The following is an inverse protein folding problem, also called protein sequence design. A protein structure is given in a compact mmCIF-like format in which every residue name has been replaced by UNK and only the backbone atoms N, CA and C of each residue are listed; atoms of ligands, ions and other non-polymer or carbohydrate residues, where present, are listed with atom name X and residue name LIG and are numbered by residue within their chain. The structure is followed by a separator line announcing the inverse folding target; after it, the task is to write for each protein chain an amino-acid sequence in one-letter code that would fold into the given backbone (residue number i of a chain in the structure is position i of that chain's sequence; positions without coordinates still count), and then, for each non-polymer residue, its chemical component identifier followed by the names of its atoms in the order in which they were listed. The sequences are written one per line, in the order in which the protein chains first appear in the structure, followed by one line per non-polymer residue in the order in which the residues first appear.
data_IF_249005675070
#
_entry.id   IF_249005675070
#
_cell.length_a   1.000
_cell.length_b   1.000
_cell.length_c   1.000
_cell.angle_alpha   90.00
_cell.angle_beta   90.00
_cell.angle_gamma   90.00
#
_symmetry.space_group_name_H-M   'P 1'
#
loop_
_entity.id
_entity.type
_entity.pdbx_description
1 polymer ?
#
# COMPACT_ATOMS: atom_id res chain seq x y z
N UNK A 1 7.24 80.49 -23.75
CA UNK A 1 7.64 79.48 -23.71
C UNK A 1 7.17 78.44 -22.53
N UNK A 2 7.57 77.39 -23.01
CA UNK A 2 7.69 75.80 -21.87
C UNK A 2 7.20 76.16 -21.21
N UNK A 3 6.54 75.25 -20.28
CA UNK A 3 6.46 73.46 -20.71
C UNK A 3 5.48 73.01 -19.72
N UNK A 4 5.16 71.74 -20.42
CA UNK A 4 3.85 70.60 -19.70
C UNK A 4 4.46 70.14 -18.51
N UNK A 5 3.40 69.60 -17.58
CA UNK A 5 3.41 68.23 -16.48
C UNK A 5 2.72 68.26 -15.91
N UNK A 6 2.05 67.45 -15.46
CA UNK A 6 1.56 65.77 -15.55
C UNK A 6 0.40 65.28 -15.27
N UNK A 7 -0.32 64.81 -15.87
CA UNK A 7 -1.66 63.83 -15.24
C UNK A 7 -1.24 62.64 -14.18
N UNK A 8 -1.82 62.75 -13.15
CA UNK A 8 -1.18 61.50 -12.26
C UNK A 8 -2.09 60.42 -12.48
N UNK A 9 -1.94 59.62 -13.96
CA UNK A 9 -2.58 58.32 -13.82
C UNK A 9 -2.31 57.18 -12.58
N UNK A 10 -2.76 56.65 -11.96
CA UNK A 10 -2.82 55.92 -11.03
C UNK A 10 -2.73 54.58 -11.54
N UNK A 11 -1.92 53.86 -12.26
CA UNK A 11 -2.04 53.10 -12.72
C UNK A 11 -2.40 52.04 -11.23
N UNK A 12 -2.87 51.43 -11.23
CA UNK A 12 -2.98 50.22 -10.24
C UNK A 12 -2.79 48.87 -11.33
N UNK A 13 -1.29 49.03 -10.86
CA UNK A 13 -0.16 47.59 -11.26
C UNK A 13 -1.69 46.67 -10.41
N UNK A 14 -2.38 45.43 -11.00
CA UNK A 14 -2.73 44.35 -10.52
C UNK A 14 -1.87 43.51 -11.68
N UNK A 15 -0.83 43.47 -11.04
CA UNK A 15 0.19 42.40 -11.40
C UNK A 15 -0.96 40.93 -11.28
N UNK A 16 -1.34 40.01 -12.37
CA UNK A 16 -1.67 39.12 -12.07
C UNK A 16 -0.14 37.99 -11.52
N UNK A 17 -0.55 37.43 -10.12
CA UNK A 17 -0.09 36.45 -9.51
C UNK A 17 -0.38 35.54 -10.16
N UNK A 18 0.93 35.45 -10.94
CA UNK A 18 1.27 34.15 -12.13
C UNK A 18 1.64 33.00 -10.61
N UNK A 19 0.46 32.52 -10.39
CA UNK A 19 0.64 31.50 -9.56
C UNK A 19 1.08 30.29 -10.26
N UNK A 20 2.41 30.47 -10.07
CA UNK A 20 3.34 29.05 -10.18
C UNK A 20 2.48 27.58 -9.78
N UNK A 21 2.08 27.51 -10.32
CA UNK A 21 0.38 26.39 -10.57
C UNK A 21 1.83 25.47 -9.97
N UNK A 22 2.03 25.21 -8.75
CA UNK A 22 2.82 23.89 -8.44
C UNK A 22 2.14 22.95 -9.08
N UNK A 23 2.83 21.74 -10.22
CA UNK A 23 1.97 20.84 -10.53
C UNK A 23 1.76 19.61 -9.48
N UNK A 24 2.06 19.46 -8.02
CA UNK A 24 1.61 18.66 -7.50
C UNK A 24 -0.43 19.65 -7.30
N UNK A 25 -1.52 18.26 -7.04
CA UNK A 25 -2.51 18.78 -6.96
C UNK A 25 -2.80 18.23 -5.17
N UNK A 26 -2.06 17.38 -4.75
CA UNK A 26 -1.95 16.54 -3.28
C UNK A 26 -1.12 16.12 -3.21
N UNK A 27 -0.68 16.38 -1.72
CA UNK A 27 0.85 16.06 -1.25
C UNK A 27 0.09 15.77 0.47
N UNK A 28 0.52 14.40 0.74
CA UNK A 28 0.70 13.68 2.24
C UNK A 28 1.18 14.50 3.06
N UNK A 29 0.78 15.30 4.11
CA UNK A 29 1.47 15.89 5.51
C UNK A 29 2.53 14.94 5.95
N UNK A 30 3.61 15.41 6.16
CA UNK A 30 4.60 14.42 6.95
C UNK A 30 4.75 12.99 6.05
N UNK A 31 4.22 12.86 5.11
CA UNK A 31 4.70 11.58 3.58
C UNK A 31 4.69 12.35 2.43
N UNK A 32 6.37 12.78 2.15
CA UNK A 32 6.42 12.97 0.82
C UNK A 32 5.80 12.09 -0.12
N UNK A 33 6.67 10.51 0.35
CA UNK A 33 5.96 9.43 -0.33
C UNK A 33 4.56 9.29 -1.08
N UNK A 34 3.87 10.10 -0.59
CA UNK A 34 2.17 9.90 -1.07
C UNK A 34 1.65 11.40 -1.68
N UNK A 35 1.56 11.05 -2.90
CA UNK A 35 1.05 12.40 -3.64
C UNK A 35 0.38 12.21 -4.84
N UNK A 36 -0.40 13.04 -5.63
CA UNK A 36 -1.03 13.46 -6.96
C UNK A 36 -0.69 14.62 -7.51
N UNK A 37 0.34 14.43 -8.76
CA UNK A 37 1.13 15.10 -9.42
C UNK A 37 0.64 15.18 -10.79
N UNK A 38 0.40 16.55 -11.95
CA UNK A 38 0.64 16.65 -13.01
C UNK A 38 1.78 16.36 -13.47
N UNK A 39 2.36 15.75 -14.23
CA UNK A 39 3.68 15.66 -15.28
C UNK A 39 3.64 15.83 -16.66
N UNK A 40 4.65 16.37 -17.11
CA UNK A 40 4.67 16.59 -18.34
C UNK A 40 4.94 15.23 -18.72
N UNK A 41 4.04 15.12 -19.90
CA UNK A 41 3.91 13.29 -20.61
C UNK A 41 3.79 13.54 -22.17
N UNK A 42 4.58 12.94 -23.19
CA UNK A 42 3.96 12.56 -24.59
C UNK A 42 4.28 11.91 -24.77
N UNK A 43 3.66 10.64 -25.20
CA UNK A 43 3.92 9.48 -25.58
C UNK A 43 3.84 9.44 -27.35
N UNK A 44 4.88 8.56 -28.57
CA UNK A 44 4.94 8.82 -30.05
C UNK A 44 3.67 8.28 -29.98
N UNK A 45 3.06 9.20 -31.32
CA UNK A 45 2.18 8.82 -31.93
C UNK A 45 0.34 8.70 -31.31
N UNK A 46 0.91 9.11 -29.75
CA UNK A 46 -0.82 9.41 -29.22
C UNK A 46 -0.96 10.31 -28.58
N UNK A 47 -2.14 11.11 -28.96
CA UNK A 47 -2.75 11.89 -28.67
C UNK A 47 -3.84 11.93 -27.51
N UNK A 48 -3.36 12.39 -25.62
CA UNK A 48 -4.05 12.93 -24.64
C UNK A 48 -5.43 13.26 -24.58
N UNK A 49 -6.65 12.82 -24.27
CA UNK A 49 -7.65 13.19 -24.35
C UNK A 49 -7.65 13.56 -22.74
N UNK A 50 -7.19 14.62 -22.54
CA UNK A 50 -6.84 15.85 -21.11
C UNK A 50 -7.58 17.13 -21.52
N UNK A 51 -8.47 17.77 -20.63
CA UNK A 51 -8.62 17.67 -19.25
C UNK A 51 -9.67 16.52 -19.59
N UNK A 52 -9.82 15.59 -18.40
CA UNK A 52 -11.14 14.71 -18.59
C UNK A 52 -11.70 14.65 -17.55
N UNK A 53 -12.91 14.44 -17.10
CA UNK A 53 -13.88 14.36 -15.56
C UNK A 53 -14.60 13.14 -15.85
N UNK A 54 -13.92 12.39 -14.59
CA UNK A 54 -14.43 11.20 -13.94
C UNK A 54 -15.32 11.26 -13.00
N UNK A 55 -16.64 10.77 -12.87
CA UNK A 55 -17.25 10.45 -11.78
C UNK A 55 -16.52 9.86 -10.78
N UNK A 56 -16.52 10.36 -9.13
CA UNK A 56 -15.84 9.85 -8.13
C UNK A 56 -15.96 8.81 -8.17
N UNK A 57 -17.29 7.94 -8.26
CA UNK A 57 -17.72 6.15 -8.32
C UNK A 57 -16.91 5.65 -9.05
N UNK A 58 -16.88 6.48 -10.28
CA UNK A 58 -16.12 5.24 -11.34
C UNK A 58 -14.94 5.15 -11.46
N UNK A 59 -14.19 6.26 -11.02
CA UNK A 59 -12.93 6.09 -10.87
C UNK A 59 -12.51 5.36 -9.85
N UNK A 60 -13.46 5.64 -8.52
CA UNK A 60 -13.36 4.06 -8.00
C UNK A 60 -13.26 3.11 -7.94
N UNK A 61 -14.23 3.08 -8.36
CA UNK A 61 -14.68 1.48 -9.32
C UNK A 61 -13.64 0.83 -10.38
N UNK A 62 -13.02 1.66 -10.62
CA UNK A 62 -11.49 1.38 -11.93
C UNK A 62 -11.14 0.85 -10.90
N UNK A 63 -10.27 1.66 -9.82
CA UNK A 63 -9.21 1.56 -9.02
C UNK A 63 -9.30 0.32 -8.12
N UNK A 64 -10.70 0.08 -7.74
CA UNK A 64 -11.15 -1.40 -6.99
C UNK A 64 -10.80 -2.79 -7.86
N UNK A 65 -11.19 -2.54 -9.30
CA UNK A 65 -10.63 -3.02 -9.98
C UNK A 65 -9.45 -4.29 -10.20
N UNK A 66 -8.48 -3.35 -9.78
CA UNK A 66 -7.23 -3.87 -10.01
C UNK A 66 -6.69 -5.04 -9.04
N UNK A 67 -6.06 -6.29 -9.66
CA UNK A 67 -6.12 -6.83 -9.16
C UNK A 67 -4.35 -7.94 -9.28
N UNK A 68 -3.71 -8.50 -8.02
CA UNK A 68 -2.69 -9.01 -8.03
C UNK A 68 -3.45 -10.28 -8.61
N UNK A 69 -2.28 -10.48 -9.38
CA UNK A 69 -2.20 -12.43 -10.29
C UNK A 69 -2.05 -13.59 -9.27
N UNK A 70 -3.15 -14.27 -9.19
CA UNK A 70 -3.63 -15.49 -8.70
C UNK A 70 -2.29 -16.03 -8.11
N UNK A 71 -1.21 -16.20 -8.12
CA UNK A 71 0.19 -16.98 -8.21
C UNK A 71 0.56 -16.35 -6.70
N UNK A 72 0.32 -15.12 -6.61
CA UNK A 72 0.93 -14.47 -5.44
C UNK A 72 0.05 -14.71 -3.98
N UNK A 73 -1.43 -15.56 -4.23
CA UNK A 73 -1.89 -15.97 -3.52
C UNK A 73 -1.73 -16.64 -2.64
N UNK A 74 -0.40 -18.01 -3.44
CA UNK A 74 -0.01 -19.13 -2.89
C UNK A 74 1.07 -18.47 -2.04
N UNK A 75 1.69 -17.44 -2.12
CA UNK A 75 2.44 -16.73 -1.17
C UNK A 75 1.76 -16.02 0.17
N UNK A 76 1.53 -16.65 1.03
CA UNK A 76 1.07 -16.67 2.13
C UNK A 76 0.73 -15.17 2.80
N UNK A 77 1.53 -14.64 2.13
CA UNK A 77 1.22 -12.27 2.33
C UNK A 77 -0.18 -12.01 1.73
N UNK A 78 -0.32 -12.02 0.63
CA UNK A 78 -1.29 -11.34 0.31
C UNK A 78 -2.54 -12.12 0.20
N UNK A 79 -3.75 -12.11 1.91
CA UNK A 79 -4.82 -12.34 1.86
C UNK A 79 -6.33 -11.80 1.09
N UNK A 80 -5.20 -10.70 0.21
CA UNK A 80 -6.15 -9.72 -0.49
C UNK A 80 -5.57 -9.75 -1.97
N UNK A 81 -6.20 -9.72 -2.97
CA UNK A 81 -5.76 -9.73 -4.30
C UNK A 81 -5.79 -8.28 -4.70
N UNK A 82 -6.60 -7.43 -3.92
CA UNK A 82 -6.59 -5.82 -4.68
C UNK A 82 -5.22 -5.31 -4.48
N UNK A 83 -5.07 -4.57 -5.40
CA UNK A 83 -4.15 -3.60 -5.36
C UNK A 83 -3.37 -3.08 -4.73
N UNK A 84 -5.45 -1.98 -4.55
CA UNK A 84 -5.23 -0.56 -3.70
C UNK A 84 -5.96 -1.12 -2.34
N UNK A 85 -5.81 -0.92 -0.88
CA UNK A 85 -6.62 -0.85 -0.19
C UNK A 85 -8.15 0.27 -0.61
N UNK A 86 -9.15 -0.26 0.16
CA UNK A 86 -10.32 0.82 0.06
C UNK A 86 -10.32 2.46 0.54
N UNK A 87 -9.57 2.08 1.57
CA UNK A 87 -9.09 3.39 2.73
C UNK A 87 -8.26 4.38 1.53
N UNK A 88 -7.23 4.08 0.69
CA UNK A 88 -6.35 5.04 -0.12
C UNK A 88 -6.98 4.94 -1.13
N UNK A 89 -7.97 4.14 -1.63
CA UNK A 89 -8.95 4.47 -2.97
C UNK A 89 -9.93 5.57 -2.52
N UNK A 90 -10.96 6.02 -1.55
CA UNK A 90 -11.67 6.75 -0.91
C UNK A 90 -10.76 7.78 -0.80
N UNK A 91 -9.92 7.83 0.14
CA UNK A 91 -8.80 9.39 -0.12
C UNK A 91 -8.07 9.85 -0.92
N UNK A 92 -7.95 9.03 -1.72
CA UNK A 92 -6.88 10.41 -3.42
C UNK A 92 -8.40 10.22 -4.23
N UNK A 93 -9.31 9.36 -4.37
CA UNK A 93 -10.21 9.63 -5.38
C UNK A 93 -10.76 11.15 -5.73
N UNK A 94 -11.55 11.54 -5.00
CA UNK A 94 -11.38 13.01 -5.13
C UNK A 94 -10.36 14.08 -5.76
N UNK A 95 -8.75 13.99 -5.51
CA UNK A 95 -7.60 14.33 -5.75
C UNK A 95 -7.14 13.95 -7.17
N UNK A 96 -7.57 12.79 -7.76
CA UNK A 96 -7.04 12.09 -8.37
C UNK A 96 -8.01 12.74 -10.36
N UNK A 97 -9.81 13.10 -9.28
CA UNK A 97 -10.39 13.68 -10.46
C UNK A 97 -10.21 14.65 -10.49
N UNK A 98 -9.81 15.81 -9.65
CA UNK A 98 -9.37 17.07 -9.61
C UNK A 98 -8.48 17.16 -10.49
N UNK A 99 -7.47 16.05 -10.68
CA UNK A 99 -5.50 16.17 -11.07
C UNK A 99 -6.36 15.71 -12.85
N UNK A 100 -7.39 14.59 -13.09
CA UNK A 100 -7.32 14.59 -14.68
C UNK A 100 -8.27 16.04 -14.95
N UNK A 101 -9.15 16.49 -14.29
CA UNK A 101 -10.12 17.99 -14.85
C UNK A 101 -8.77 18.99 -14.92
N UNK A 102 -7.90 18.95 -14.42
CA UNK A 102 -6.54 19.86 -14.42
C UNK A 102 -5.55 19.67 -15.35
N UNK A 103 -5.44 18.61 -15.51
CA UNK A 103 -4.67 17.94 -16.23
C UNK A 103 -4.82 19.05 -17.98
N UNK A 104 -3.38 19.01 -18.91
CA UNK A 104 -2.98 19.46 -19.98
C UNK A 104 -3.13 18.40 -20.90
N UNK A 105 -3.40 18.73 -22.23
CA UNK A 105 -2.95 17.56 -22.98
C UNK A 105 -1.51 17.30 -23.40
N UNK A 106 -0.64 17.46 -22.77
CA UNK A 106 1.15 17.59 -22.76
C UNK A 106 1.04 16.71 -21.69
N UNK A 107 0.24 16.09 -20.73
CA UNK A 107 0.29 16.09 -18.95
C UNK A 107 -0.43 15.15 -18.81
N UNK A 108 0.01 14.27 -17.51
CA UNK A 108 0.14 12.94 -17.41
C UNK A 108 0.07 12.89 -15.85
N UNK A 109 -1.47 12.38 -15.24
CA UNK A 109 -1.37 12.07 -14.06
C UNK A 109 -0.45 11.19 -13.03
N UNK A 110 0.17 11.50 -12.18
CA UNK A 110 1.08 10.68 -11.27
C UNK A 110 0.78 10.62 -10.21
N UNK A 111 0.32 9.14 -10.07
CA UNK A 111 -0.04 9.20 -8.64
C UNK A 111 0.75 7.88 -7.50
N UNK A 112 1.18 8.39 -6.78
CA UNK A 112 2.02 7.47 -5.72
C UNK A 112 1.57 7.12 -4.27
N UNK A 113 1.18 6.23 -4.43
CA UNK A 113 0.74 5.99 -2.46
C UNK A 113 1.54 5.08 -1.70
N UNK A 114 1.85 5.40 -0.51
CA UNK A 114 2.32 4.22 0.53
C UNK A 114 1.11 3.80 1.20
N UNK A 115 1.30 2.27 0.90
CA UNK A 115 0.62 1.61 2.06
C UNK A 115 0.83 0.95 3.12
N UNK A 116 0.43 1.36 4.11
CA UNK A 116 0.75 0.95 5.31
C UNK A 116 0.57 -0.94 5.78
N UNK A 117 1.28 -1.88 5.82
CA UNK A 117 0.85 -3.17 6.17
C UNK A 117 2.07 -3.74 6.94
N UNK A 118 1.87 -3.18 8.19
CA UNK A 118 2.99 -4.15 9.19
C UNK A 118 2.59 -5.64 9.38
N UNK A 119 3.85 -5.88 9.82
CA UNK A 119 3.79 -7.13 10.49
C UNK A 119 4.09 -7.15 11.85
N UNK A 120 3.19 -7.04 12.52
CA UNK A 120 3.12 -6.60 13.91
C UNK A 120 3.91 -5.38 14.59
N UNK A 121 4.89 -5.48 14.89
CA UNK A 121 6.38 -4.43 14.97
C UNK A 121 7.11 -4.06 14.12
N UNK A 122 6.89 -5.08 13.20
CA UNK A 122 7.72 -4.20 11.91
C UNK A 122 7.17 -3.70 10.45
N UNK A 123 7.27 -2.76 10.65
CA UNK A 123 7.08 -1.35 9.21
C UNK A 123 7.27 -2.23 7.96
N UNK A 124 6.66 -2.36 7.48
CA UNK A 124 6.42 -3.32 5.79
C UNK A 124 5.61 -2.37 5.05
N UNK A 125 5.65 -0.88 4.84
CA UNK A 125 5.19 0.24 4.28
C UNK A 125 5.51 -0.44 2.55
N UNK A 126 4.33 -0.12 1.56
CA UNK A 126 4.63 -0.48 0.47
C UNK A 126 4.25 0.84 -0.56
N UNK A 127 5.28 0.83 -1.26
CA UNK A 127 4.90 2.20 -2.59
C UNK A 127 4.84 1.66 -3.83
N UNK A 128 3.74 2.35 -4.55
CA UNK A 128 2.91 2.00 -5.34
C UNK A 128 3.01 3.45 -6.16
N UNK A 129 3.36 3.39 -7.20
CA UNK A 129 3.44 4.74 -8.39
C UNK A 129 2.78 4.37 -9.77
N UNK A 130 1.89 4.82 -9.68
CA UNK A 130 1.43 4.88 -11.74
C UNK A 130 1.40 6.34 -11.76
N UNK A 131 1.59 6.38 -13.36
CA UNK A 131 1.10 7.54 -14.21
C UNK A 131 -0.16 6.69 -15.16
N UNK A 132 -0.96 7.88 -14.84
CA UNK A 132 -1.86 7.70 -15.77
C UNK A 132 -2.44 8.43 -16.77
N UNK A 133 -3.35 8.16 -18.32
CA UNK A 133 -3.48 9.32 -19.25
C UNK A 133 -5.05 8.64 -19.70
N UNK A 134 -5.42 9.77 -20.50
CA UNK A 134 -6.85 8.96 -21.10
C UNK A 134 -6.61 9.24 -22.68
N UNK A 135 -6.68 8.65 -23.19
CA UNK A 135 -6.74 8.23 -24.65
C UNK A 135 -7.76 7.76 -25.41
N UNK A 136 -8.56 8.31 -26.54
CA UNK A 136 -10.01 7.77 -26.99
C UNK A 136 -10.89 7.64 -25.74
N UNK A 137 -11.37 6.21 -25.50
CA UNK A 137 -12.23 6.02 -24.89
C UNK A 137 -11.33 5.06 -23.80
N UNK A 138 -10.10 5.02 -23.37
CA UNK A 138 -9.53 4.39 -22.61
C UNK A 138 -8.57 4.69 -21.51
N UNK A 139 -8.62 4.40 -20.39
CA UNK A 139 -7.63 4.63 -19.13
C UNK A 139 -6.74 3.80 -19.07
N UNK A 140 -5.53 4.75 -19.29
CA UNK A 140 -4.19 4.16 -19.35
C UNK A 140 -3.47 4.39 -18.06
N UNK A 141 -2.96 3.18 -17.44
CA UNK A 141 -1.97 3.15 -15.82
C UNK A 141 -0.88 2.73 -15.99
N UNK A 142 -0.10 3.30 -16.37
CA UNK A 142 1.35 3.09 -16.32
C UNK A 142 1.92 2.92 -15.01
N UNK A 143 1.96 1.27 -14.62
CA UNK A 143 2.93 0.94 -13.52
C UNK A 143 4.86 1.47 -13.36
N UNK A 144 5.34 2.62 -12.83
CA UNK A 144 6.44 3.16 -12.65
C UNK A 144 7.11 2.02 -11.32
N UNK A 145 5.82 1.94 -10.43
CA UNK A 145 6.66 1.23 -9.43
C UNK A 145 5.50 0.19 -8.74
N UNK A 146 5.42 -0.84 -8.33
CA UNK A 146 4.24 -1.67 -7.64
C UNK A 146 4.76 -2.46 -6.49
N UNK A 147 4.28 -1.98 -5.50
CA UNK A 147 4.45 -2.73 -4.18
C UNK A 147 6.15 -2.66 -3.75
N UNK A 148 6.62 -1.08 -4.38
CA UNK A 148 7.84 -1.37 -3.66
C UNK A 148 8.44 -1.21 -2.38
N UNK A 149 9.27 -1.79 -2.00
CA UNK A 149 9.75 -1.73 -0.19
C UNK A 149 9.76 -0.49 -0.34
N UNK A 150 10.11 0.30 0.99
CA UNK A 150 10.57 1.57 1.47
C UNK A 150 11.41 1.14 2.45
N UNK A 151 12.56 0.97 2.53
CA UNK A 151 13.64 0.99 3.84
C UNK A 151 14.04 2.08 4.15
N UNK A 152 14.64 2.17 5.55
CA UNK A 152 14.79 3.46 6.18
C UNK A 152 13.61 4.35 6.20
N UNK A 153 14.09 5.81 6.66
CA UNK A 153 12.98 6.97 7.20
C UNK A 153 12.93 7.76 5.77
N UNK A 154 11.98 7.27 5.29
CA UNK A 154 11.20 7.85 3.85
C UNK A 154 10.42 9.27 4.18
N UNK A 155 10.01 9.36 5.31
CA UNK A 155 8.94 10.38 5.86
C UNK A 155 10.25 11.78 6.07
N UNK A 156 11.68 11.54 6.33
CA UNK A 156 12.74 12.47 6.38
C UNK A 156 12.70 13.17 5.47
N UNK A 157 12.81 14.80 5.39
CA UNK A 157 12.43 16.05 4.41
C UNK A 157 14.76 15.62 3.48
N UNK A 158 15.08 15.19 3.92
CA UNK A 158 16.53 15.04 3.59
C UNK A 158 16.81 13.79 3.10
N UNK A 159 16.61 12.52 3.18
CA UNK A 159 16.60 11.15 2.27
C UNK A 159 15.45 10.72 2.09
N UNK A 160 14.22 11.47 2.16
CA UNK A 160 12.73 10.32 1.67
C UNK A 160 13.06 10.28 0.43
N UNK A 161 13.14 11.33 -0.40
CA UNK A 161 13.45 11.15 -2.09
C UNK A 161 14.24 10.41 -2.53
N UNK A 162 15.24 10.28 -2.17
CA UNK A 162 16.67 9.38 -2.30
C UNK A 162 15.65 7.94 -2.41
N UNK A 163 15.34 7.51 -0.45
CA UNK A 163 14.78 6.41 -0.85
C UNK A 163 13.56 6.31 -1.19
N UNK A 164 13.01 7.48 -1.58
CA UNK A 164 11.40 6.81 -2.83
C UNK A 164 12.28 6.36 -4.39
N UNK A 165 13.34 6.80 -4.54
CA UNK A 165 13.38 6.99 -6.00
C UNK A 165 14.30 5.56 -6.09
N UNK A 166 14.88 5.17 -5.07
CA UNK A 166 15.83 3.98 -4.73
C UNK A 166 14.62 2.59 -4.70
N UNK A 167 13.48 2.68 -4.42
CA UNK A 167 12.81 1.79 -3.95
C UNK A 167 12.63 1.02 -5.14
N UNK A 168 12.50 -0.91 -5.40
CA UNK A 168 12.83 -1.64 -5.47
C UNK A 168 11.45 -2.28 -5.89
N UNK A 169 10.35 -2.19 -6.65
CA UNK A 169 9.45 -2.95 -7.00
C UNK A 169 9.40 -4.70 -6.52
N UNK A 170 8.59 -4.87 -6.03
CA UNK A 170 8.43 -6.68 -5.51
C UNK A 170 8.29 -7.60 -6.62
N UNK A 171 8.42 -7.34 -8.04
CA UNK A 171 8.24 -8.25 -9.20
C UNK A 171 6.91 -9.09 -9.18
N UNK A 172 5.67 -8.02 -8.66
CA UNK A 172 4.82 -8.63 -8.42
C UNK A 172 3.81 -8.69 -9.91
N UNK A 173 3.13 -9.50 -10.30
CA UNK A 173 2.32 -9.61 -11.62
C UNK A 173 0.83 -8.92 -11.27
N UNK A 174 0.51 -8.20 -12.31
CA UNK A 174 -1.11 -7.84 -12.28
C UNK A 174 -1.92 -8.71 -12.90
N UNK A 175 -3.26 -9.13 -13.29
CA UNK A 175 -3.63 -9.60 -13.59
C UNK A 175 -5.11 -9.12 -14.12
N UNK A 176 -5.17 -8.94 -15.87
CA UNK A 176 -6.08 -8.33 -16.35
C UNK A 176 -7.42 -8.52 -16.30
N UNK A 177 -8.78 -7.94 -15.33
CA UNK A 177 -10.40 -8.24 -15.18
C UNK A 177 -10.62 -7.94 -16.03
N UNK A 178 -12.24 -8.15 -16.33
CA UNK A 178 -13.14 -7.63 -17.71
C UNK A 178 -12.48 -6.26 -17.36
N UNK A 179 -12.46 -5.61 -19.04
CA UNK A 179 -12.75 -4.53 -19.53
C UNK A 179 -11.37 -4.08 -19.51
N UNK A 180 -10.37 -4.86 -18.85
CA UNK A 180 -8.71 -4.80 -18.67
C UNK A 180 -7.85 -5.10 -19.94
N UNK A 181 -6.76 -4.85 -20.62
CA UNK A 181 -6.23 -5.17 -20.94
C UNK A 181 -4.69 -4.80 -20.97
N UNK A 182 -3.67 -5.40 -21.10
CA UNK A 182 -2.27 -4.73 -21.27
C UNK A 182 -1.78 -4.20 -22.46
N UNK A 183 -1.18 -3.21 -22.70
CA UNK A 183 -0.64 -2.74 -23.91
C UNK A 183 0.16 -3.82 -24.42
N UNK A 184 0.01 -3.52 -25.54
CA UNK A 184 1.01 -4.76 -26.83
C UNK A 184 1.95 -5.26 -26.20
N UNK A 185 2.85 -4.01 -25.44
CA UNK A 185 4.47 -4.51 -25.51
C UNK A 185 5.09 -4.19 -24.33
N UNK A 186 4.13 -4.05 -23.29
CA UNK A 186 5.01 -4.01 -22.13
C UNK A 186 3.60 -4.33 -20.83
N UNK A 187 4.03 -5.62 -19.78
CA UNK A 187 3.03 -5.72 -18.88
C UNK A 187 2.40 -4.76 -18.04
N UNK A 188 3.69 -3.50 -18.28
CA UNK A 188 3.45 -1.93 -17.08
C UNK A 188 2.32 -1.59 -17.45
N UNK A 189 1.64 -1.51 -18.26
CA UNK A 189 0.60 -0.60 -18.63
C UNK A 189 -0.88 -1.52 -19.18
N UNK A 190 -1.59 -0.83 -18.12
CA UNK A 190 -2.63 -1.49 -18.20
C UNK A 190 -3.84 -0.36 -18.63
N UNK A 191 -4.49 -1.24 -19.34
CA UNK A 191 -5.67 -0.11 -20.54
C UNK A 191 -7.06 -0.61 -19.92
N UNK A 192 -7.63 0.43 -19.37
CA UNK A 192 -9.17 0.16 -18.94
C UNK A 192 -10.06 0.97 -19.93
N UNK A 193 -11.29 -0.12 -20.39
CA UNK A 193 -12.24 0.41 -21.41
C UNK A 193 -13.36 1.80 -20.34
N UNK A 194 -13.20 2.89 -20.82
CA UNK A 194 -14.21 3.79 -20.12
C UNK A 194 -15.18 3.72 -20.06
N UNK A 195 -15.70 2.45 -21.01
CA UNK A 195 -17.14 2.25 -21.26
C UNK A 195 -17.69 1.20 -20.35
N UNK A 196 -17.15 0.43 -20.10
CA UNK A 196 -17.59 -0.57 -19.60
C UNK A 196 -18.05 -0.38 -17.86
N UNK A 197 -19.36 -1.37 -17.56
CA UNK A 197 -19.89 -1.10 -16.66
C UNK A 197 -18.92 -1.18 -15.02
N UNK A 198 -17.83 -0.68 -14.41
CA UNK A 198 -17.13 -0.91 -13.63
C UNK A 198 -18.04 -0.64 -12.57
N UNK A 199 -18.80 -0.24 -11.71
CA UNK A 199 -19.61 -0.57 -10.45
C UNK A 199 -20.06 -2.07 -10.09
N UNK A 200 -20.44 -2.73 -11.46
CA UNK A 200 -20.76 -4.15 -11.56
C UNK A 200 -19.58 -4.66 -11.72
N UNK A 201 -18.85 -4.63 -12.32
CA UNK A 201 -17.42 -5.49 -12.49
C UNK A 201 -16.67 -5.09 -11.15
N UNK A 202 -16.87 -4.04 -10.38
CA UNK A 202 -16.17 -4.13 -8.98
C UNK A 202 -17.09 -4.95 -7.94
N UNK A 203 -18.36 -4.58 -8.12
CA UNK A 203 -19.11 -5.85 -7.50
C UNK A 203 -19.44 -7.47 -7.30
N UNK A 204 -18.92 -7.31 -8.97
CA UNK A 204 -19.02 -9.18 -9.22
C UNK A 204 -17.11 -9.33 -8.33
N UNK A 205 -16.25 -8.94 -8.69
CA UNK A 205 -14.76 -8.96 -8.35
C UNK A 205 -14.87 -9.38 -6.83
N UNK A 206 -15.31 -8.44 -6.06
CA UNK A 206 -15.55 -8.70 -4.51
C UNK A 206 -16.53 -9.81 -4.07
N UNK A 207 -17.30 -10.11 -5.04
CA UNK A 207 -18.31 -11.26 -4.65
C UNK A 207 -17.94 -12.94 -4.72
N UNK A 208 -16.89 -12.71 -6.04
CA UNK A 208 -15.70 -13.58 -5.95
C UNK A 208 -14.26 -13.68 -5.21
N UNK A 209 -14.08 -12.77 -4.28
CA UNK A 209 -12.83 -12.35 -3.57
C UNK A 209 -13.88 -13.10 -2.17
N UNK A 210 -14.85 -12.70 -1.76
CA UNK A 210 -15.62 -13.08 -0.68
C UNK A 210 -15.97 -14.49 -0.68
N UNK A 211 -16.74 -14.68 -1.59
CA UNK A 211 -16.53 -16.42 -1.90
C UNK A 211 -15.76 -17.24 -1.60
N UNK A 212 -14.03 -17.02 -2.48
CA UNK A 212 -12.95 -17.32 -1.97
C UNK A 212 -12.45 -17.09 -0.86
N UNK A 213 -12.66 -16.27 0.15
CA UNK A 213 -12.63 -16.27 1.32
C UNK A 213 -12.96 -17.41 2.19
N UNK A 214 -14.56 -17.48 2.17
CA UNK A 214 -15.02 -18.11 3.03
C UNK A 214 -15.03 -19.79 2.69
N UNK A 215 -15.14 -20.39 0.99
CA UNK A 215 -14.44 -21.37 1.03
C UNK A 215 -13.03 -21.61 1.63
N UNK A 216 -11.72 -20.70 1.57
CA UNK A 216 -10.94 -21.27 1.96
C UNK A 216 -10.72 -21.24 3.79
N UNK A 217 -11.83 -20.21 4.16
CA UNK A 217 -12.30 -20.36 6.00
C UNK A 217 -12.52 -21.58 6.27
N UNK A 218 -13.75 -22.24 5.49
CA UNK A 218 -13.94 -23.54 5.50
C UNK A 218 -13.31 -24.63 5.61
N UNK A 219 -12.43 -24.93 4.51
CA UNK A 219 -11.33 -25.81 4.65
C UNK A 219 -10.38 -25.83 5.71
N UNK A 220 -10.34 -24.63 6.43
CA UNK A 220 -9.12 -24.23 7.90
C UNK A 220 -9.88 -25.02 8.67
N UNK A 221 -11.50 -24.44 9.00
CA UNK A 221 -12.09 -25.25 10.04
C UNK A 221 -12.42 -26.22 10.26
N UNK A 222 -12.83 -27.57 8.89
CA UNK A 222 -12.49 -28.85 8.78
C UNK A 222 -11.17 -29.66 8.85
N UNK A 223 -10.17 -28.92 8.61
CA UNK A 223 -8.44 -29.49 8.95
C UNK A 223 -8.38 -29.52 10.10
N UNK A 224 -8.69 -28.24 10.95
CA UNK A 224 -8.69 -28.94 12.64
C UNK A 224 -9.35 -29.71 13.10
N UNK A 225 -10.89 -29.54 12.21
CA UNK A 225 -11.70 -30.72 13.35
C UNK A 225 -11.32 -32.16 13.23
N UNK A 226 -10.64 -32.56 11.67
CA UNK A 226 -9.80 -33.37 11.40
C UNK A 226 -8.81 -33.75 12.38
N UNK A 227 -8.34 -32.75 12.80
CA UNK A 227 -6.79 -33.07 13.46
C UNK A 227 -7.51 -33.17 15.11
N UNK A 228 -8.05 -32.85 15.68
CA UNK A 228 -9.12 -33.02 17.11
C UNK A 228 -9.56 -34.24 16.87
N UNK A 229 -10.00 -35.17 16.34
CA UNK A 229 -11.10 -36.00 16.24
C UNK A 229 -10.27 -37.39 15.86
N UNK A 230 -8.89 -36.82 15.74
CA UNK A 230 -7.68 -38.31 15.32
C UNK A 230 -6.99 -38.69 15.96
N UNK A 231 -7.12 -37.90 17.92
CA UNK A 231 -6.14 -38.12 18.90
C UNK A 231 -6.51 -39.84 19.52
N UNK A 232 -5.93 -40.52 19.67
CA UNK A 232 -6.69 -41.77 19.96
C UNK A 232 -7.13 -41.85 21.35
N UNK A 233 -7.68 -42.63 21.91
CA UNK A 233 -8.09 -42.81 23.67
C UNK A 233 -6.98 -43.97 23.70
N UNK A 234 -6.18 -43.92 25.22
CA UNK A 234 -5.87 -44.82 26.36
C UNK A 234 -4.41 -44.91 26.17
N UNK A 235 -4.01 -44.81 27.34
CA UNK A 235 -3.40 -45.72 28.17
C UNK A 235 -2.23 -46.20 28.34
N UNK A 236 -0.88 -46.17 29.02
CA UNK A 236 -0.27 -47.50 30.27
C UNK A 236 1.06 -46.60 30.36
N UNK A 237 1.54 -46.08 31.61
CA UNK A 237 2.05 -46.99 32.88
C UNK A 237 3.25 -47.72 32.38
N UNK A 238 4.11 -47.29 33.78
CA UNK A 238 5.01 -47.91 34.21
C UNK A 238 6.76 -46.80 33.94
N UNK A 239 7.03 -46.25 34.81
CA UNK A 239 8.05 -46.86 36.01
C UNK A 239 8.69 -45.48 36.60
N UNK A 240 9.05 -45.87 38.00
CA UNK A 240 9.44 -44.92 39.60
C UNK A 240 10.85 -44.73 39.40
N UNK A 241 11.06 -43.87 40.33
CA UNK A 241 12.14 -43.80 41.07
C UNK A 241 12.89 -42.44 40.75
N UNK A 242 13.32 -41.04 41.33
CA UNK A 242 12.70 -41.63 43.35
C UNK A 242 13.53 -39.21 43.11
N UNK A 243 12.45 -38.64 44.30
CA UNK A 243 12.48 -38.54 45.31
C UNK A 243 13.21 -37.09 45.71
N UNK A 244 12.87 -35.91 46.00
CA UNK A 244 12.69 -35.31 47.03
C UNK A 244 11.70 -34.30 47.24
N UNK A 245 11.03 -34.52 48.27
CA UNK A 245 10.38 -32.99 48.77
C UNK A 245 11.40 -32.17 49.70
N UNK A 246 11.20 -30.90 49.71
CA UNK A 246 11.09 -30.23 50.46
C UNK A 246 10.34 -28.53 50.52
N UNK A 247 9.61 -28.82 51.13
CA UNK A 247 8.62 -27.54 51.81
C UNK A 247 9.39 -26.28 52.51
N UNK A 248 8.99 -25.37 51.55
CA UNK A 248 8.29 -23.79 52.66
C UNK A 248 9.80 -23.05 53.70
N UNK A 249 10.17 -21.71 53.39
CA UNK A 249 8.41 -20.54 54.02
C UNK A 249 9.08 -19.48 52.30
N UNK A 250 8.01 -18.63 53.12
CA UNK A 250 7.75 -17.19 52.18
C UNK A 250 9.04 -16.05 52.02
N UNK A 251 8.39 -14.79 51.30
CA UNK A 251 8.50 -13.57 51.64
C UNK A 251 9.86 -13.08 50.64
N UNK A 252 9.70 -12.50 49.73
CA UNK A 252 10.08 -10.66 49.49
C UNK A 252 9.52 -10.32 48.32
N UNK A 253 8.87 -9.67 48.72
CA UNK A 253 7.93 -8.30 48.10
C UNK A 253 9.15 -8.12 46.71
N UNK A 254 8.16 -8.26 45.02
CA UNK A 254 8.97 -7.38 43.84
C UNK A 254 7.94 -6.61 43.59
N UNK A 255 8.18 -5.55 42.89
CA UNK A 255 6.92 -4.72 42.27
C UNK A 255 6.17 -5.46 40.61
N UNK A 256 5.05 -5.29 40.69
CA UNK A 256 4.46 -6.36 39.23
C UNK A 256 4.98 -5.82 38.31
N UNK A 257 5.84 -4.31 38.12
CA UNK A 257 6.26 -3.77 36.90
C UNK A 257 7.03 -4.67 36.05
N UNK A 258 7.95 -5.22 36.27
CA UNK A 258 9.16 -5.89 35.23
C UNK A 258 8.42 -7.30 34.55
N UNK A 259 7.57 -7.94 35.31
CA UNK A 259 6.96 -9.83 34.71
C UNK A 259 6.32 -9.36 33.23
N UNK A 260 5.65 -8.29 33.29
CA UNK A 260 4.81 -8.09 32.23
C UNK A 260 5.11 -7.57 31.35
N UNK A 261 6.14 -6.81 31.15
CA UNK A 261 6.99 -6.19 30.11
C UNK A 261 7.87 -7.47 29.38
N UNK A 262 8.59 -7.95 30.17
CA UNK A 262 9.99 -8.97 29.90
C UNK A 262 8.25 -10.22 29.30
N UNK A 263 7.47 -10.76 29.68
CA UNK A 263 6.09 -11.69 28.82
C UNK A 263 6.20 -10.99 27.46
N UNK A 264 5.94 -9.58 27.23
CA UNK A 264 5.21 -8.79 26.06
C UNK A 264 6.68 -8.88 25.16
N UNK A 265 7.60 -8.44 25.82
CA UNK A 265 8.98 -8.22 25.05
C UNK A 265 9.31 -10.27 24.49
N UNK A 266 9.36 -10.69 25.17
CA UNK A 266 9.47 -12.26 24.93
C UNK A 266 8.28 -12.99 23.46
N UNK A 267 7.40 -12.60 24.26
CA UNK A 267 6.17 -12.35 22.76
C UNK A 267 6.48 -12.11 21.10
N UNK A 268 7.02 -10.39 21.41
CA UNK A 268 7.57 -10.03 20.05
C UNK A 268 9.03 -10.51 19.42
N UNK A 269 9.88 -10.95 20.44
CA UNK A 269 10.94 -12.09 20.04
C UNK A 269 10.40 -13.02 19.13
N UNK A 270 9.74 -13.76 19.92
CA UNK A 270 9.12 -15.01 19.31
C UNK A 270 8.10 -14.84 17.79
N UNK A 271 7.54 -14.09 18.22
CA UNK A 271 7.28 -13.66 16.96
C UNK A 271 7.93 -12.89 15.52
N UNK A 272 8.85 -11.78 15.85
CA UNK A 272 9.75 -11.77 15.36
C UNK A 272 10.85 -12.98 14.72
N UNK A 273 10.92 -13.93 15.14
CA UNK A 273 11.63 -15.08 14.50
C UNK A 273 10.91 -15.55 13.58
N UNK A 274 9.44 -15.69 14.10
CA UNK A 274 8.12 -16.77 13.36
C UNK A 274 8.35 -15.76 11.38
N UNK A 275 9.01 -14.49 11.89
CA UNK A 275 8.81 -13.63 11.07
C UNK A 275 10.02 -13.82 9.65
N UNK A 276 11.07 -14.17 10.12
CA UNK A 276 12.04 -14.72 9.46
C UNK A 276 12.30 -15.73 8.83
N UNK A 277 11.72 -16.64 9.92
CA UNK A 277 11.95 -17.96 9.17
C UNK A 277 10.57 -18.41 8.49
N UNK A 278 9.61 -17.61 7.98
CA UNK A 278 9.01 -17.59 6.99
C UNK A 278 9.42 -16.92 5.58
N UNK A 279 10.56 -16.42 5.69
CA UNK A 279 11.09 -15.40 4.45
C UNK A 279 10.72 -13.95 4.51
N UNK A 280 9.15 -13.53 5.46
CA UNK A 280 8.61 -12.18 5.50
C UNK A 280 9.90 -11.07 5.32
N UNK A 281 10.64 -11.65 6.16
CA UNK A 281 11.31 -9.99 6.56
C UNK A 281 12.96 -10.28 6.30
N UNK A 282 13.95 -9.66 6.02
CA UNK A 282 15.38 -10.13 6.01
C UNK A 282 16.34 -10.24 7.17
N UNK A 283 17.34 -10.91 6.94
CA UNK A 283 18.57 -10.90 7.87
C UNK A 283 18.52 -9.58 8.88
N UNK A 284 18.54 -9.00 8.26
CA UNK A 284 19.04 -7.19 8.36
C UNK A 284 18.15 -6.48 9.40
N UNK A 285 16.69 -6.88 9.24
CA UNK A 285 15.17 -6.58 9.64
C UNK A 285 15.54 -7.16 11.09
N UNK A 286 15.40 -8.33 10.78
CA UNK A 286 15.59 -9.46 12.11
C UNK A 286 16.60 -8.90 13.25
N UNK A 287 17.56 -8.78 13.09
CA UNK A 287 18.71 -8.30 13.46
C UNK A 287 18.57 -6.71 14.61
N UNK A 288 18.23 -6.17 13.74
CA UNK A 288 18.05 -4.15 14.26
C UNK A 288 16.71 -4.64 14.94
N UNK A 289 15.53 -4.90 14.61
CA UNK A 289 14.69 -5.38 15.19
C UNK A 289 14.58 -6.05 16.67
N UNK A 290 15.57 -6.95 16.65
CA UNK A 290 15.87 -7.79 18.03
C UNK A 290 16.34 -6.89 18.38
N UNK A 291 17.54 -6.17 18.39
CA UNK A 291 18.00 -5.26 19.17
C UNK A 291 17.26 -4.19 20.07
N UNK A 292 16.31 -3.73 18.97
CA UNK A 292 15.36 -2.60 19.36
C UNK A 292 14.52 -3.12 20.40
N UNK A 293 14.36 -4.64 20.66
CA UNK A 293 12.80 -5.13 22.01
C UNK A 293 13.83 -5.15 22.95
N UNK A 294 15.43 -5.42 22.68
CA UNK A 294 16.11 -5.48 23.69
C UNK A 294 16.76 -4.82 24.36
N UNK A 295 16.38 -3.58 24.23
CA UNK A 295 16.64 -1.95 24.44
C UNK A 295 15.41 -1.86 25.39
N UNK A 296 14.72 -1.89 25.11
CA UNK A 296 13.09 -1.60 25.73
C UNK A 296 12.95 -2.48 26.73
N UNK A 297 13.83 -3.24 27.55
CA UNK A 297 13.94 -4.47 28.76
C UNK A 297 15.06 -3.78 30.19
#
# INVERSE_FOLDING_TARGET
MKKRFWILCLLGFLFPQVVRAGNKIYQQPNNQASFVKLEKFKEKGVTLNHPYTFTEDQLKAMLESLRYGKKLILLKESKNRTLFEQEYIDKFASYLVEAFAKAKPDQAVVWSVVQKRPYVILRNDKLTIVRMWVTGSELHIDFLKVEAKLQGDYQAKTTGQRLIDEAVGVGVTLEPQQGQKFALDTTRELILDLNADWPQIAADLEAEDERLRQEAEARKKNKKEATVTSAPPDSRSGSTVMGRTVEVPATTDIPPSSAKDQSDAQARLTELKNLKDKGLITEKDYEKKKAEILKDL
#
